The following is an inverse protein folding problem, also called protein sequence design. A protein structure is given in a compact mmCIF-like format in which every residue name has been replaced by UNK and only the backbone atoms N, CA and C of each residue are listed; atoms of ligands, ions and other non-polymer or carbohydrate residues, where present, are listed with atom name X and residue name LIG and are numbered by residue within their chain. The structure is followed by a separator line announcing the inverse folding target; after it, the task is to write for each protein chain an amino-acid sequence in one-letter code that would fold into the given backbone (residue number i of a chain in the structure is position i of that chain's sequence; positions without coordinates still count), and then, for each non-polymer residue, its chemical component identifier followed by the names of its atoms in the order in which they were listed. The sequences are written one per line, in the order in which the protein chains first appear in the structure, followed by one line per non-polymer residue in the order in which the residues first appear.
data_IF_724995374134
#
_entry.id   IF_724995374134
#
_cell.length_a   1.000
_cell.length_b   1.000
_cell.length_c   1.000
_cell.angle_alpha   90.00
_cell.angle_beta   90.00
_cell.angle_gamma   90.00
#
_symmetry.space_group_name_H-M   'P 1'
#
loop_
_entity.id
_entity.type
_entity.pdbx_description
1 polymer ?
#
# COMPACT_ATOMS: atom_id res chain seq x y z
N UNK A 1 -6.97 -16.05 -0.56
CA UNK A 1 -6.91 -14.78 0.61
C UNK A 1 -5.69 -13.89 0.07
N UNK A 2 -5.18 -12.79 0.35
CA UNK A 2 -4.53 -12.17 -0.34
C UNK A 2 -3.01 -12.26 0.38
N UNK A 3 -1.79 -12.82 -0.86
CA UNK A 3 -0.34 -12.55 0.06
C UNK A 3 0.57 -11.89 -0.50
N UNK A 4 1.23 -10.84 0.68
CA UNK A 4 2.13 -9.79 -0.02
C UNK A 4 3.56 -10.67 -0.52
N UNK A 5 4.12 -10.83 -1.55
CA UNK A 5 5.69 -11.50 -1.48
C UNK A 5 6.76 -10.99 -0.75
N UNK A 6 6.56 -9.91 -0.22
CA UNK A 6 7.18 -9.34 1.39
C UNK A 6 6.65 -9.03 3.02
N UNK A 7 7.27 -9.35 3.67
CA UNK A 7 6.53 -8.94 5.15
C UNK A 7 6.74 -7.83 5.42
N UNK A 8 7.66 -7.34 5.11
CA UNK A 8 8.41 -6.23 5.25
C UNK A 8 9.06 -5.20 3.95
N UNK A 9 8.09 -3.81 3.80
CA UNK A 9 8.39 -2.72 3.03
C UNK A 9 9.32 -1.81 3.20
N UNK A 10 10.58 -1.43 2.33
CA UNK A 10 10.99 -0.65 3.16
C UNK A 10 11.60 0.78 1.69
N UNK A 11 11.62 2.06 2.03
CA UNK A 11 11.38 3.19 1.29
C UNK A 11 11.89 3.91 1.69
N UNK A 12 12.79 4.72 1.03
CA UNK A 12 13.65 5.99 1.02
C UNK A 12 12.82 7.41 0.59
N UNK A 13 12.95 8.46 1.62
CA UNK A 13 12.22 9.25 0.57
C UNK A 13 12.83 10.68 0.79
N UNK A 14 13.44 11.53 -0.21
CA UNK A 14 13.95 12.94 0.08
C UNK A 14 12.97 13.71 0.33
N UNK A 15 13.34 14.92 1.36
CA UNK A 15 12.61 15.69 2.48
C UNK A 15 11.74 16.68 2.06
N UNK A 16 12.24 17.20 0.59
CA UNK A 16 11.84 17.61 -0.60
C UNK A 16 11.16 17.24 -1.52
N UNK A 17 11.01 16.10 -1.26
CA UNK A 17 10.21 15.41 -2.53
C UNK A 17 8.48 16.01 -2.27
N UNK A 18 7.69 16.63 -3.75
CA UNK A 18 6.61 17.46 -3.71
C UNK A 18 5.55 16.49 -3.25
N UNK A 19 4.60 16.75 -2.36
CA UNK A 19 2.87 16.47 -2.52
C UNK A 19 2.46 15.11 -3.65
N UNK A 20 2.30 14.06 -3.32
CA UNK A 20 1.40 13.00 -4.63
C UNK A 20 3.17 12.49 -5.04
N UNK A 21 4.14 12.17 -4.60
CA UNK A 21 5.16 11.39 -4.92
C UNK A 21 4.85 10.04 -4.52
N UNK A 22 5.31 9.23 -5.93
CA UNK A 22 5.36 7.82 -4.93
C UNK A 22 6.24 6.98 -3.94
N UNK A 23 6.12 6.79 -3.26
CA UNK A 23 6.97 6.30 -1.91
C UNK A 23 7.32 4.76 -2.31
N UNK A 24 6.20 4.19 -2.56
CA UNK A 24 6.66 2.32 -3.27
C UNK A 24 5.43 1.94 -3.62
N UNK A 25 5.23 1.13 -4.18
CA UNK A 25 4.28 0.19 -4.91
C UNK A 25 4.32 -1.24 -3.80
N UNK A 26 3.10 -1.45 -3.32
CA UNK A 26 2.68 -2.99 -2.67
C UNK A 26 1.75 -3.43 -3.81
N UNK A 27 2.05 -4.83 -4.11
CA UNK A 27 1.09 -6.01 -4.62
C UNK A 27 0.97 -6.96 -3.71
N UNK A 28 0.00 -7.33 -4.03
CA UNK A 28 -0.22 -8.93 -3.05
C UNK A 28 -1.25 -9.72 -4.36
N UNK A 29 -0.97 -10.82 -3.91
CA UNK A 29 -1.89 -12.02 -5.04
C UNK A 29 -2.72 -12.87 -4.28
N UNK A 30 -3.96 -12.86 -4.97
CA UNK A 30 -4.55 -13.92 -4.13
C UNK A 30 -4.87 -15.28 -5.35
N UNK A 31 -4.99 -15.95 -4.54
CA UNK A 31 -5.13 -17.47 -5.17
C UNK A 31 -6.74 -17.92 -5.98
N UNK A 32 -7.43 -17.09 -5.41
CA UNK A 32 -9.12 -17.38 -5.93
C UNK A 32 -9.33 -16.28 -7.43
N UNK A 33 -10.27 -17.02 -7.75
CA UNK A 33 -10.60 -16.73 -9.38
C UNK A 33 -12.14 -15.61 -9.00
N UNK A 34 -12.55 -14.65 -10.13
CA UNK A 34 -12.98 -13.50 -10.21
C UNK A 34 -13.41 -12.70 -9.40
N UNK A 35 -14.67 -12.16 -8.36
CA UNK A 35 -14.49 -11.50 -7.80
C UNK A 35 -13.65 -11.67 -6.45
N UNK A 36 -13.92 -12.81 -6.02
CA UNK A 36 -12.86 -13.47 -5.04
C UNK A 36 -11.23 -13.03 -4.85
N UNK A 37 -10.98 -12.88 -5.77
CA UNK A 37 -9.41 -12.26 -6.57
C UNK A 37 -9.51 -10.59 -6.13
N UNK A 38 -10.44 -9.71 -5.69
CA UNK A 38 -10.58 -8.83 -5.79
C UNK A 38 -9.54 -7.99 -4.48
N UNK A 39 -8.91 -7.38 -4.60
CA UNK A 39 -8.02 -6.73 -3.90
C UNK A 39 -7.68 -5.43 -3.63
N UNK A 40 -8.19 -5.07 -2.56
CA UNK A 40 -8.48 -3.45 -2.11
C UNK A 40 -7.30 -3.77 -1.00
N UNK A 41 -6.68 -2.32 -0.93
CA UNK A 41 -5.42 -2.25 -0.46
C UNK A 41 -6.06 -0.62 0.84
N UNK A 42 -5.07 -0.74 2.15
CA UNK A 42 -5.15 0.22 3.03
C UNK A 42 -4.57 -0.15 3.92
N UNK A 43 -4.30 1.19 4.77
CA UNK A 43 -3.50 0.86 6.20
C UNK A 43 -4.20 0.27 7.36
N UNK A 44 -3.48 -0.46 7.95
CA UNK A 44 -3.93 -1.22 9.01
C UNK A 44 -4.27 0.26 10.01
N UNK A 45 -4.40 -0.22 11.82
CA UNK A 45 -3.99 0.52 12.86
C UNK A 45 -3.17 1.40 12.76
N UNK A 46 -3.29 2.50 12.52
CA UNK A 46 -1.97 3.46 12.63
C UNK A 46 -2.11 5.02 13.24
N UNK A 47 -1.44 5.56 13.96
CA UNK A 47 -1.89 7.16 14.19
C UNK A 47 -2.48 8.09 13.17
N UNK A 48 -3.24 9.02 13.42
CA UNK A 48 -3.43 9.70 12.99
C UNK A 48 -2.71 10.72 12.07
N UNK A 49 -1.52 11.14 12.70
CA UNK A 49 -0.20 11.88 11.99
C UNK A 49 0.04 11.01 10.78
N UNK A 50 0.30 9.46 10.73
CA UNK A 50 0.60 8.88 10.04
C UNK A 50 -0.23 9.04 8.71
N UNK A 51 -1.69 8.92 9.24
CA UNK A 51 -3.01 8.92 7.91
C UNK A 51 -2.58 10.58 6.97
N UNK A 52 -2.09 11.45 7.92
CA UNK A 52 -2.17 12.70 7.20
C UNK A 52 -1.04 13.02 6.22
N UNK A 53 0.07 12.04 6.51
CA UNK A 53 1.21 12.51 5.53
C UNK A 53 1.13 11.08 4.42
N UNK A 54 0.97 9.86 4.45
CA UNK A 54 0.86 8.79 3.15
C UNK A 54 -0.16 8.65 3.27
N UNK A 55 -0.86 7.97 1.62
CA UNK A 55 -2.21 7.72 1.41
C UNK A 55 -1.64 6.48 0.41
N UNK A 56 -2.48 5.62 0.46
CA UNK A 56 -2.02 4.13 -0.46
C UNK A 56 -3.62 4.17 -1.21
N UNK A 57 -3.22 3.70 -2.52
CA UNK A 57 -4.29 4.06 -3.65
C UNK A 57 -4.73 2.08 -3.25
N UNK A 58 -6.42 2.17 -3.48
CA UNK A 58 -7.17 1.22 -2.75
C UNK A 58 -6.97 0.24 -4.09
N UNK A 59 -7.00 0.14 -4.88
CA UNK A 59 -6.65 -1.02 -6.42
C UNK A 59 -5.49 -0.68 -6.91
N UNK A 60 -4.35 -0.11 -6.65
CA UNK A 60 -3.23 -0.05 -7.15
C UNK A 60 -1.97 -0.31 -6.14
N UNK A 61 -2.28 -0.06 -4.57
CA UNK A 61 -1.53 -0.10 -4.16
C UNK A 61 -1.10 0.78 -3.41
#
# INVERSE_FOLDING_TARGET
PPVFPQEQYRARLREDAPLGSRVLNVSASDADTGNNARIIYGFGKMPAKVLQKFMVDPESG
#
